data_IF_809839755399
#
_entry.id   IF_809839755399
#
_cell.length_a   1.000
_cell.length_b   1.000
_cell.length_c   1.000
_cell.angle_alpha   90.00
_cell.angle_beta   90.00
_cell.angle_gamma   90.00
#
_symmetry.space_group_name_H-M   'P 1'
#
loop_
_entity.id
_entity.type
_entity.pdbx_description
1 polymer ?
#
# COMPACT_ATOMS: atom_id res chain seq x y z
N UNK A 1 7.07 -11.09 1.22
CA UNK A 1 6.16 -12.07 2.11
C UNK A 1 7.05 -13.61 1.79
N UNK A 2 6.50 -14.29 0.72
CA UNK A 2 7.10 -15.31 0.31
C UNK A 2 8.52 -16.16 0.91
N UNK A 3 9.72 -15.01 0.82
CA UNK A 3 10.94 -15.51 1.23
C UNK A 3 11.10 -15.14 2.66
N UNK A 4 9.98 -14.10 3.44
CA UNK A 4 9.88 -14.27 5.02
C UNK A 4 9.32 -15.30 5.55
N UNK A 5 8.58 -15.91 4.68
CA UNK A 5 7.84 -17.34 5.22
C UNK A 5 9.11 -18.74 5.14
N UNK A 6 10.28 -18.33 4.39
CA UNK A 6 11.49 -19.25 4.14
C UNK A 6 11.50 -19.62 2.97
N UNK A 7 10.79 -19.30 1.75
CA UNK A 7 10.61 -19.75 0.19
C UNK A 7 11.91 -19.40 0.14
N UNK A 8 12.42 -20.01 -1.29
CA UNK A 8 13.09 -19.68 -2.15
C UNK A 8 12.28 -19.33 -3.34
N UNK A 9 12.48 -18.05 -3.88
CA UNK A 9 11.23 -17.18 -4.73
C UNK A 9 12.29 -17.35 -6.38
N UNK A 10 12.62 -17.46 -6.85
CA UNK A 10 12.56 -17.69 -8.36
C UNK A 10 11.86 -16.77 -8.77
N UNK A 11 12.13 -15.36 -9.37
CA UNK A 11 11.44 -14.63 -10.19
C UNK A 11 12.19 -14.97 -11.56
N UNK A 12 10.95 -14.58 -12.54
CA UNK A 12 10.55 -14.98 -14.10
C UNK A 12 9.93 -13.59 -15.34
N UNK A 13 10.52 -13.25 -16.02
CA UNK A 13 10.04 -11.89 -16.63
C UNK A 13 8.62 -12.10 -17.03
N UNK A 14 7.89 -10.91 -16.56
CA UNK A 14 6.32 -11.18 -16.68
C UNK A 14 5.77 -10.87 -17.86
N UNK A 15 6.42 -11.27 -19.02
CA UNK A 15 5.82 -11.07 -20.48
C UNK A 15 5.84 -13.06 -20.39
N UNK A 16 6.83 -13.66 -19.64
CA UNK A 16 6.52 -15.25 -19.95
C UNK A 16 5.65 -15.78 -19.25
N UNK A 17 4.68 -14.72 -18.08
CA UNK A 17 4.03 -15.78 -17.44
C UNK A 17 2.54 -15.12 -18.10
N UNK A 18 1.45 -15.73 -18.16
CA UNK A 18 1.24 -16.96 -17.91
C UNK A 18 1.35 -17.82 -19.89
N UNK A 19 1.99 -17.38 -20.78
CA UNK A 19 1.60 -17.83 -21.82
C UNK A 19 1.62 -19.47 -21.63
N UNK A 20 0.40 -20.17 -22.56
CA UNK A 20 0.05 -21.05 -22.92
C UNK A 20 1.54 -21.87 -23.70
N UNK A 21 1.79 -23.04 -23.15
CA UNK A 21 2.63 -23.62 -23.95
C UNK A 21 4.11 -22.68 -24.24
N UNK A 22 4.48 -21.71 -23.58
CA UNK A 22 5.72 -21.25 -23.76
C UNK A 22 6.88 -22.10 -23.02
N UNK A 23 7.96 -22.12 -23.50
CA UNK A 23 8.61 -23.79 -23.06
C UNK A 23 9.75 -22.93 -21.46
N UNK A 24 8.87 -21.49 -21.69
CA UNK A 24 10.26 -20.36 -20.95
C UNK A 24 8.89 -19.78 -19.47
N UNK A 25 7.96 -20.32 -19.72
CA UNK A 25 7.09 -19.76 -18.66
C UNK A 25 6.87 -20.31 -17.00
N UNK A 26 6.39 -19.44 -16.25
CA UNK A 26 6.47 -20.02 -14.96
C UNK A 26 6.08 -21.66 -14.77
N UNK A 27 4.83 -21.99 -15.59
CA UNK A 27 4.27 -23.08 -15.51
C UNK A 27 5.22 -23.95 -15.56
N UNK A 28 5.74 -24.00 -16.95
CA UNK A 28 6.87 -24.89 -17.54
C UNK A 28 8.22 -25.11 -16.44
N UNK A 29 8.48 -23.98 -16.01
CA UNK A 29 9.50 -24.06 -15.15
C UNK A 29 9.36 -24.37 -14.07
N UNK A 30 8.33 -24.32 -13.40
CA UNK A 30 7.59 -25.23 -12.35
C UNK A 30 7.72 -26.92 -12.51
N UNK A 31 6.60 -27.07 -13.72
CA UNK A 31 7.12 -28.30 -14.26
C UNK A 31 8.44 -29.06 -14.00
N UNK A 32 9.02 -28.10 -14.93
CA UNK A 32 10.72 -29.00 -14.96
C UNK A 32 11.55 -28.94 -13.78
N UNK A 33 11.12 -28.50 -12.42
CA UNK A 33 11.46 -28.60 -11.24
C UNK A 33 10.99 -29.58 -10.50
N UNK A 34 9.91 -29.31 -10.77
CA UNK A 34 8.60 -30.81 -9.78
C UNK A 34 9.08 -32.26 -10.06
N UNK A 35 9.60 -32.31 -11.90
CA UNK A 35 9.88 -34.23 -12.49
C UNK A 35 11.31 -33.96 -11.34
N UNK A 36 12.25 -32.94 -10.48
CA UNK A 36 13.53 -33.70 -10.06
C UNK A 36 12.90 -34.41 -9.06
N UNK A 37 13.80 -35.37 -8.67
CA UNK A 37 13.51 -36.44 -7.70
C UNK A 37 12.87 -36.01 -6.31
N UNK A 38 13.85 -34.71 -5.71
CA UNK A 38 13.49 -34.11 -4.16
C UNK A 38 12.48 -33.29 -4.42
N UNK A 39 11.96 -32.92 -5.51
CA UNK A 39 10.61 -31.51 -5.62
C UNK A 39 9.65 -32.73 -5.81
N UNK A 40 8.20 -31.84 -5.37
CA UNK A 40 7.28 -31.85 -6.06
C UNK A 40 6.04 -31.04 -6.30
N UNK A 41 5.71 -30.56 -7.67
CA UNK A 41 4.37 -30.00 -7.88
C UNK A 41 3.21 -30.04 -7.54
N UNK A 42 2.66 -29.25 -6.35
CA UNK A 42 1.27 -29.24 -6.59
C UNK A 42 0.16 -29.01 -7.60
N UNK A 43 0.65 -28.62 -8.82
CA UNK A 43 0.20 -28.45 -10.16
C UNK A 43 -1.57 -28.19 -10.32
N UNK A 44 -1.79 -26.74 -9.66
CA UNK A 44 -3.49 -26.39 -9.06
C UNK A 44 -3.74 -26.31 -10.71
N UNK A 45 -3.56 -26.15 -11.97
CA UNK A 45 -3.90 -26.42 -12.90
C UNK A 45 -4.76 -27.71 -13.84
N UNK A 46 -4.22 -28.92 -12.80
CA UNK A 46 -4.72 -30.10 -13.64
C UNK A 46 -4.98 -31.18 -12.31
N UNK A 47 -4.44 -30.80 -10.99
CA UNK A 47 -4.61 -31.42 -10.15
C UNK A 47 -6.18 -31.78 -9.29
N UNK A 48 -6.92 -32.46 -9.32
CA UNK A 48 -8.36 -32.92 -8.87
C UNK A 48 -8.40 -32.36 -7.63
N UNK A 49 -7.46 -32.82 -6.42
CA UNK A 49 -7.86 -32.07 -5.44
C UNK A 49 -7.93 -30.71 -5.09
N UNK A 50 -7.54 -29.77 -6.23
CA UNK A 50 -8.09 -28.46 -6.23
C UNK A 50 -9.74 -28.21 -6.16
N UNK A 51 -10.58 -28.66 -7.19
CA UNK A 51 -11.77 -28.68 -7.03
C UNK A 51 -12.34 -29.62 -5.97
N UNK A 52 -12.11 -30.81 -5.72
CA UNK A 52 -12.54 -31.47 -4.60
C UNK A 52 -12.35 -30.73 -2.62
N UNK A 53 -10.96 -30.01 -3.15
CA UNK A 53 -11.12 -29.23 -1.50
C UNK A 53 -11.78 -27.97 -1.65
N UNK A 54 -12.41 -27.63 -2.61
CA UNK A 54 -13.72 -26.65 -2.15
C UNK A 54 -15.53 -27.37 -2.65
N UNK A 55 -15.12 -28.60 -2.76
CA UNK A 55 -16.08 -29.44 -2.89
C UNK A 55 -16.44 -29.95 -1.35
N UNK A 56 -15.33 -30.00 -0.63
CA UNK A 56 -15.45 -30.61 0.25
C UNK A 56 -15.55 -29.42 1.72
N UNK A 57 -15.25 -28.13 1.11
CA UNK A 57 -15.15 -27.10 2.02
C UNK A 57 -15.96 -25.91 1.49
N UNK A 58 -15.57 -25.53 0.30
CA UNK A 58 -16.47 -23.72 -0.10
C UNK A 58 -17.90 -24.23 -0.13
N UNK A 59 -17.94 -25.44 -0.92
CA UNK A 59 -19.67 -25.89 -1.11
C UNK A 59 -20.23 -25.82 0.49
N UNK A 60 -20.21 -26.52 1.53
CA UNK A 60 -20.83 -26.70 2.49
C UNK A 60 -21.03 -25.27 3.58
N UNK A 61 -19.84 -24.84 3.41
CA UNK A 61 -19.84 -23.31 4.09
C UNK A 61 -21.00 -22.23 3.22
N UNK A 62 -20.77 -22.26 2.14
CA UNK A 62 -21.81 -21.12 1.11
C UNK A 62 -23.30 -22.10 1.73
N UNK A 63 -23.53 -23.12 1.20
CA UNK A 63 -24.75 -23.72 1.87
C UNK A 63 -25.09 -23.89 3.09
N UNK A 64 -24.65 -23.90 4.26
CA UNK A 64 -24.79 -23.11 5.52
C UNK A 64 -24.92 -21.94 5.69
N UNK A 65 -24.40 -21.54 5.25
CA UNK A 65 -23.96 -19.64 5.50
C UNK A 65 -25.43 -19.12 5.19
N UNK A 66 -25.60 -19.71 3.95
CA UNK A 66 -27.51 -18.91 3.30
C UNK A 66 -28.35 -20.03 3.68
N UNK A 67 -28.15 -21.39 4.53
CA UNK A 67 -29.29 -22.03 5.06
C UNK A 67 -30.33 -22.51 4.24
N UNK A 68 -29.27 -22.96 2.92
CA UNK A 68 -29.67 -23.78 1.61
C UNK A 68 -30.47 -22.85 0.93
N UNK A 69 -30.49 -21.35 0.79
CA UNK A 69 -31.56 -19.81 0.20
C UNK A 69 -30.71 -19.83 -1.38
N UNK A 70 -29.24 -20.42 -1.35
CA UNK A 70 -28.50 -19.73 -2.47
C UNK A 70 -28.81 -20.19 -3.82
N UNK A 71 -29.13 -19.24 -4.85
CA UNK A 71 -29.95 -19.28 -6.21
C UNK A 71 -28.90 -19.15 -7.07
N UNK A 72 -28.13 -18.45 -6.97
CA UNK A 72 -26.91 -18.46 -8.09
C UNK A 72 -25.50 -18.28 -7.05
N UNK A 73 -24.40 -19.06 -7.92
CA UNK A 73 -23.36 -18.91 -7.45
C UNK A 73 -22.17 -18.58 -8.80
N UNK A 74 -21.79 -17.55 -7.97
CA UNK A 74 -20.85 -16.77 -8.90
C UNK A 74 -19.26 -16.79 -8.58
N UNK A 75 -18.39 -17.22 -9.70
CA UNK A 75 -16.86 -16.99 -9.59
C UNK A 75 -16.31 -16.38 -10.48
N UNK A 76 -15.25 -15.66 -10.71
CA UNK A 76 -14.07 -15.37 -11.34
C UNK A 76 -13.15 -17.00 -11.88
N UNK A 77 -13.35 -17.20 -13.01
CA UNK A 77 -12.15 -17.94 -13.91
C UNK A 77 -10.83 -17.95 -13.39
N UNK A 78 -10.26 -18.78 -12.82
CA UNK A 78 -8.61 -18.94 -12.56
C UNK A 78 -8.37 -20.26 -13.20
N UNK A 79 -7.92 -21.28 -12.19
CA UNK A 79 -7.44 -22.47 -12.42
C UNK A 79 -8.60 -23.08 -12.61
N UNK A 80 -9.97 -22.75 -11.88
CA UNK A 80 -11.62 -23.16 -12.21
C UNK A 80 -11.77 -24.14 -10.74
N UNK A 81 -10.61 -24.87 -10.11
CA UNK A 81 -10.92 -25.35 -9.21
C UNK A 81 -12.04 -25.10 -8.07
N UNK A 82 -12.01 -23.38 -8.04
CA UNK A 82 -13.51 -23.29 -6.87
C UNK A 82 -14.79 -22.91 -7.87
N UNK A 83 -15.12 -22.93 -8.99
CA UNK A 83 -16.23 -22.95 -9.70
C UNK A 83 -17.04 -24.56 -9.61
N UNK A 84 -16.07 -24.78 -10.16
CA UNK A 84 -16.36 -26.29 -10.29
C UNK A 84 -16.48 -27.26 -9.12
N UNK A 85 -15.79 -27.44 -8.24
CA UNK A 85 -15.75 -27.83 -6.90
C UNK A 85 -17.14 -27.57 -6.28
N UNK A 86 -17.35 -26.36 -5.89
CA UNK A 86 -18.46 -25.63 -5.32
C UNK A 86 -19.57 -25.67 -6.06
N UNK A 87 -19.46 -25.61 -7.42
CA UNK A 87 -20.60 -25.60 -8.49
C UNK A 87 -21.47 -26.82 -8.23
N UNK A 88 -20.60 -28.08 -8.45
CA UNK A 88 -21.03 -29.24 -7.87
C UNK A 88 -21.35 -29.57 -6.92
N UNK A 89 -20.69 -29.33 -5.55
CA UNK A 89 -21.49 -29.50 -4.26
C UNK A 89 -22.94 -28.74 -3.98
N UNK A 90 -22.76 -27.08 -4.84
CA UNK A 90 -24.41 -26.80 -4.34
C UNK A 90 -25.42 -27.20 -5.58
N UNK A 91 -25.41 -27.77 -6.70
CA UNK A 91 -26.28 -28.57 -7.62
C UNK A 91 -26.53 -30.12 -7.07
N UNK A 92 -25.65 -31.13 -6.58
CA UNK A 92 -25.66 -32.11 -5.58
C UNK A 92 -26.74 -31.78 -4.51
N UNK A 93 -26.52 -30.63 -3.63
CA UNK A 93 -27.78 -29.97 -2.73
C UNK A 93 -28.99 -30.01 -3.55
N UNK A 94 -29.06 -28.81 -4.58
CA UNK A 94 -30.03 -28.47 -5.27
C UNK A 94 -30.22 -28.13 -6.89
N UNK A 95 -30.16 -29.16 -8.10
CA UNK A 95 -30.23 -28.96 -9.12
C UNK A 95 -30.40 -27.42 -9.47
N UNK A 96 -31.29 -26.91 -9.61
CA UNK A 96 -31.65 -25.00 -9.63
C UNK A 96 -30.64 -24.36 -9.37
N UNK A 97 -29.66 -24.58 -8.84
CA UNK A 97 -28.72 -23.99 -8.35
C UNK A 97 -27.94 -23.38 -9.84
N UNK A 98 -28.13 -21.87 -10.05
CA UNK A 98 -27.06 -21.53 -11.11
C UNK A 98 -25.55 -21.29 -10.81
N UNK A 99 -25.03 -21.89 -11.80
CA UNK A 99 -23.42 -21.64 -11.37
C UNK A 99 -22.84 -21.04 -12.80
N UNK A 100 -22.24 -19.71 -12.45
CA UNK A 100 -22.06 -18.98 -13.24
C UNK A 100 -20.55 -18.20 -13.28
N UNK A 101 -19.83 -18.56 -14.23
CA UNK A 101 -18.52 -18.12 -14.76
C UNK A 101 -18.81 -16.86 -15.38
N UNK A 102 -17.63 -16.35 -14.57
CA UNK A 102 -16.72 -14.72 -14.75
C UNK A 102 -15.21 -14.86 -15.45
N UNK A 103 -15.24 -14.27 -16.56
CA UNK A 103 -13.90 -14.47 -17.06
C UNK A 103 -13.46 -12.56 -17.58
N UNK A 104 -12.17 -12.39 -17.60
CA UNK A 104 -11.65 -11.11 -18.21
C UNK A 104 -11.88 -11.18 -20.13
N UNK A 105 -11.63 -10.45 -20.59
CA UNK A 105 -11.43 -9.95 -21.87
C UNK A 105 -9.61 -10.16 -22.25
N UNK A 106 -9.62 -10.78 -23.63
CA UNK A 106 -8.54 -10.79 -24.07
C UNK A 106 -7.44 -9.52 -23.41
N UNK A 107 -6.19 -9.70 -23.37
CA UNK A 107 -5.28 -8.82 -22.92
C UNK A 107 -5.19 -8.06 -21.78
N UNK A 108 -6.43 -8.59 -20.65
CA UNK A 108 -6.66 -8.06 -19.53
C UNK A 108 -5.02 -8.04 -18.85
N UNK A 109 -4.81 -7.01 -17.27
CA UNK A 109 -4.09 -7.27 -16.55
C UNK A 109 -4.96 -7.21 -15.52
N UNK A 110 -5.91 -8.23 -14.72
CA UNK A 110 -6.78 -8.78 -13.95
C UNK A 110 -5.73 -9.77 -13.13
N UNK A 111 -5.44 -9.61 -12.32
CA UNK A 111 -4.17 -11.04 -11.29
C UNK A 111 -5.46 -11.70 -11.01
N UNK A 112 -5.24 -13.32 -11.21
CA UNK A 112 -5.33 -14.61 -10.79
C UNK A 112 -6.41 -15.19 -11.20
N UNK A 113 -7.00 -14.21 -12.54
CA UNK A 113 -8.22 -14.75 -13.43
C UNK A 113 -7.09 -15.17 -14.75
N UNK A 114 -8.41 -15.83 -15.81
CA UNK A 114 -8.10 -16.08 -17.46
C UNK A 114 -9.04 -15.84 -17.98
N UNK A 115 -8.62 -15.21 -19.64
CA UNK A 115 -9.62 -15.38 -20.79
C UNK A 115 -9.59 -16.65 -21.27
N UNK A 116 -10.90 -16.82 -21.94
CA UNK A 116 -11.57 -18.32 -22.59
C UNK A 116 -10.14 -19.09 -22.92
N UNK A 117 -9.65 -18.00 -24.08
CA UNK A 117 -8.27 -18.56 -24.90
C UNK A 117 -7.72 -19.74 -24.07
N UNK A 118 -7.06 -18.63 -21.93
CA UNK A 118 -6.05 -19.04 -21.59
C UNK A 118 -6.36 -20.01 -20.72
N UNK A 119 -7.84 -20.24 -20.37
CA UNK A 119 -8.23 -21.40 -19.84
C UNK A 119 -8.48 -23.07 -20.53
N UNK A 120 -8.00 -22.72 -22.43
CA UNK A 120 -8.47 -23.92 -22.87
C UNK A 120 -7.01 -25.01 -22.08
N UNK A 121 -5.87 -24.67 -21.59
CA UNK A 121 -4.96 -25.15 -21.00
C UNK A 121 -5.10 -25.86 -19.02
N UNK A 122 -6.21 -25.38 -18.17
CA UNK A 122 -6.42 -25.97 -17.68
C UNK A 122 -7.72 -27.24 -17.71
N UNK A 123 -6.82 -28.25 -16.87
CA UNK A 123 -7.49 -29.60 -17.12
C UNK A 123 -9.04 -29.45 -16.21
N UNK A 124 -9.36 -28.23 -15.59
CA UNK A 124 -10.28 -28.15 -14.18
C UNK A 124 -11.62 -27.44 -15.03
N UNK A 125 -11.47 -26.73 -16.23
CA UNK A 125 -12.13 -26.25 -17.14
C UNK A 125 -13.19 -26.75 -17.62
N UNK A 126 -14.49 -26.99 -17.06
CA UNK A 126 -15.86 -27.31 -17.53
C UNK A 126 -16.71 -26.73 -17.93
N UNK A 127 -17.00 -26.02 -18.81
CA UNK A 127 -17.62 -25.28 -19.31
C UNK A 127 -19.31 -25.97 -19.38
N UNK A 128 -19.67 -27.05 -19.67
CA UNK A 128 -20.31 -27.49 -19.78
C UNK A 128 -21.53 -28.03 -18.62
N UNK A 129 -20.75 -27.43 -17.10
CA UNK A 129 -20.42 -27.82 -15.87
C UNK A 129 -21.40 -26.25 -15.53
N UNK A 130 -21.56 -25.61 -16.30
CA UNK A 130 -21.86 -24.16 -15.93
C UNK A 130 -23.28 -23.74 -16.30
N UNK A 131 -23.97 -22.71 -15.85
CA UNK A 131 -25.31 -22.19 -16.18
C UNK A 131 -25.09 -21.32 -17.44
N UNK A 132 -24.14 -20.51 -16.86
CA UNK A 132 -23.54 -19.16 -17.63
C UNK A 132 -22.08 -18.54 -17.74
N UNK A 133 -22.11 -18.16 -18.55
CA UNK A 133 -20.40 -17.33 -18.54
C UNK A 133 -20.84 -16.25 -19.30
N UNK A 134 -19.73 -15.32 -18.66
CA UNK A 134 -19.85 -13.56 -19.20
C UNK A 134 -18.29 -13.30 -19.41
N UNK A 135 -17.91 -12.32 -20.32
CA UNK A 135 -16.53 -11.87 -20.16
C UNK A 135 -16.94 -10.38 -20.02
N UNK A 136 -16.08 -9.96 -18.92
CA UNK A 136 -16.41 -8.65 -18.36
C UNK A 136 -14.69 -7.93 -18.57
N UNK A 137 -15.20 -6.75 -18.98
CA UNK A 137 -13.79 -5.70 -19.78
C UNK A 137 -12.95 -5.77 -18.60
N UNK A 138 -11.66 -5.19 -18.84
CA UNK A 138 -10.81 -4.87 -17.50
C UNK A 138 -10.53 -3.47 -16.91
N UNK A 139 -11.77 -2.56 -17.97
CA UNK A 139 -11.66 -1.56 -17.20
C UNK A 139 -12.94 -1.26 -15.94
N UNK A 140 -13.84 -1.86 -16.96
CA UNK A 140 -15.01 -2.11 -15.87
C UNK A 140 -14.64 -3.00 -14.33
N UNK A 141 -14.02 -4.06 -13.88
CA UNK A 141 -13.63 -4.52 -13.40
C UNK A 141 -12.56 -3.94 -11.97
N UNK A 142 -11.60 -2.75 -12.75
CA UNK A 142 -10.94 -1.71 -12.19
C UNK A 142 -11.69 -0.54 -10.84
N UNK A 143 -12.74 -0.11 -12.21
CA UNK A 143 -13.94 0.77 -11.89
C UNK A 143 -14.55 0.68 -10.56
N UNK A 144 -15.29 -0.90 -10.74
CA UNK A 144 -16.09 -1.23 -9.99
C UNK A 144 -15.08 -1.78 -8.55
N UNK A 145 -14.05 -1.92 -9.05
CA UNK A 145 -13.19 -2.21 -7.74
C UNK A 145 -13.17 -0.96 -6.80
N UNK A 146 -12.51 0.06 -7.67
CA UNK A 146 -12.50 0.99 -6.84
C UNK A 146 -13.82 1.72 -6.16
N UNK A 147 -14.76 1.53 -6.52
CA UNK A 147 -16.17 1.90 -6.05
C UNK A 147 -16.65 0.48 -5.09
N UNK A 148 -16.54 -0.46 -4.44
CA UNK A 148 -16.34 -1.38 -3.81
C UNK A 148 -15.83 -0.93 -2.96
N UNK A 149 -14.19 -0.74 -2.35
CA UNK A 149 -13.86 -0.61 -1.84
C UNK A 149 -13.79 1.17 -1.04
N UNK A 150 -14.48 2.15 -1.96
CA UNK A 150 -14.90 3.41 -1.51
C UNK A 150 -16.45 3.79 -0.53
N UNK A 151 -17.05 3.13 -1.44
CA UNK A 151 -18.63 3.16 -0.91
C UNK A 151 -18.56 1.76 -0.18
N UNK A 152 -18.70 1.24 -0.01
CA UNK A 152 -18.97 -0.40 0.58
C UNK A 152 -17.85 -0.75 1.68
N UNK A 153 -16.73 -0.04 1.75
CA UNK A 153 -15.55 -0.65 2.45
C UNK A 153 -14.83 -2.12 2.18
N UNK A 154 -15.85 -2.53 1.56
CA UNK A 154 -14.78 -3.78 1.14
C UNK A 154 -14.09 -3.84 0.51
N UNK A 155 -12.71 -4.40 1.07
CA UNK A 155 -11.12 -4.05 0.80
C UNK A 155 -10.94 -5.81 -0.36
N UNK A 156 -11.77 -5.59 -1.76
CA UNK A 156 -11.54 -6.54 -2.29
C UNK A 156 -10.93 -6.30 -3.75
N UNK A 157 -9.87 -7.25 -4.27
CA UNK A 157 -9.23 -7.21 -5.44
C UNK A 157 -9.89 -7.19 -6.30
N UNK A 158 -9.32 -6.77 -7.65
CA UNK A 158 -9.78 -6.49 -8.79
C UNK A 158 -10.48 -7.65 -9.70
N UNK A 159 -10.21 -9.16 -9.08
CA UNK A 159 -11.11 -10.49 -9.64
C UNK A 159 -12.33 -10.61 -8.75
N UNK A 160 -12.71 -9.94 -7.72
CA UNK A 160 -13.49 -10.01 -7.04
C UNK A 160 -14.48 -9.40 -7.67
N UNK A 161 -13.90 -8.02 -8.00
CA UNK A 161 -14.65 -6.84 -9.10
C UNK A 161 -14.94 -7.46 -10.09
N UNK A 162 -14.78 -8.24 -10.55
CA UNK A 162 -14.59 -8.59 -12.18
C UNK A 162 -16.10 -9.35 -11.93
N UNK A 163 -15.90 -10.62 -10.72
CA UNK A 163 -16.80 -11.29 -10.11
C UNK A 163 -17.97 -10.95 -10.44
N UNK A 164 -17.73 -9.74 -9.43
CA UNK A 164 -19.23 -8.73 -8.78
C UNK A 164 -19.79 -8.44 -9.84
N UNK A 165 -19.04 -7.77 -10.95
CA UNK A 165 -19.96 -7.14 -12.14
C UNK A 165 -20.17 -8.10 -13.33
N UNK A 166 -20.05 -9.40 -13.25
CA UNK A 166 -20.98 -10.41 -13.59
C UNK A 166 -22.03 -10.87 -13.20
N UNK A 167 -22.09 -10.91 -12.12
CA UNK A 167 -23.09 -11.31 -11.35
C UNK A 167 -23.93 -9.86 -11.60
N UNK A 168 -23.93 -8.88 -11.59
CA UNK A 168 -24.88 -7.70 -11.66
C UNK A 168 -25.31 -8.14 -13.37
N UNK A 169 -24.66 -8.57 -14.39
CA UNK A 169 -25.29 -8.87 -15.61
C UNK A 169 -25.78 -10.33 -16.00
N UNK A 170 -25.67 -11.03 -15.15
CA UNK A 170 -26.00 -12.64 -15.26
C UNK A 170 -27.37 -12.98 -14.11
N UNK A 171 -27.28 -12.09 -12.96
CA UNK A 171 -28.29 -12.80 -11.79
C UNK A 171 -29.40 -11.45 -11.90
N UNK A 172 -30.76 -11.64 -12.19
CA UNK A 172 -32.02 -10.94 -12.41
C UNK A 172 -31.91 -10.38 -10.82
N UNK A 173 -32.62 -9.14 -10.98
CA UNK A 173 -32.48 -8.24 -9.47
C UNK A 173 -34.17 -8.70 -9.29
N UNK A 174 -34.49 -10.16 -8.80
CA UNK A 174 -35.92 -10.46 -8.72
C UNK A 174 -35.98 -10.91 -7.62
N UNK A 175 -37.12 -10.61 -6.73
CA UNK A 175 -37.01 -11.69 -5.35
C UNK A 175 -36.94 -13.04 -5.06
N UNK A 176 -36.50 -13.06 -4.39
CA UNK A 176 -36.10 -14.61 -3.99
C UNK A 176 -34.50 -15.03 -4.35
N UNK A 177 -33.73 -14.27 -5.51
CA UNK A 177 -32.58 -14.49 -5.69
C UNK A 177 -31.50 -13.96 -4.34
N UNK A 178 -30.97 -14.96 -4.66
CA UNK A 178 -29.62 -15.37 -3.56
C UNK A 178 -28.51 -15.86 -4.07
N UNK A 179 -27.68 -14.33 -4.78
CA UNK A 179 -26.26 -14.82 -5.26
C UNK A 179 -25.07 -14.74 -4.45
N UNK A 180 -24.53 -15.53 -4.55
CA UNK A 180 -23.34 -16.02 -3.89
C UNK A 180 -22.12 -15.36 -4.56
N UNK A 181 -20.77 -14.43 -4.49
CA UNK A 181 -20.02 -14.37 -5.23
C UNK A 181 -18.83 -14.29 -4.26
N UNK A 182 -17.93 -14.85 -5.00
CA UNK A 182 -16.37 -15.19 -4.50
C UNK A 182 -15.15 -14.37 -4.91
N UNK A 183 -15.37 -13.80 -3.77
CA UNK A 183 -13.57 -12.73 -2.93
C UNK A 183 -12.63 -13.34 -2.54
N UNK A 184 -11.82 -13.81 -3.87
CA UNK A 184 -10.29 -14.64 -3.34
C UNK A 184 -9.46 -13.83 -2.61
N UNK A 185 -9.37 -12.47 -2.78
CA UNK A 185 -8.06 -11.81 -2.16
C UNK A 185 -8.73 -9.93 -1.86
N UNK A 186 -7.65 -9.17 -1.61
CA UNK A 186 -7.60 -8.03 -1.37
C UNK A 186 -6.98 -7.30 -2.07
N UNK A 187 -7.24 -5.76 -2.46
CA UNK A 187 -6.70 -4.62 -3.04
C UNK A 187 -5.49 -4.40 -2.92
N UNK A 188 -4.75 -5.08 -1.98
CA UNK A 188 -3.42 -4.41 -0.93
C UNK A 188 -2.69 -4.93 -1.78
N UNK A 189 -2.77 -6.66 -2.54
CA UNK A 189 -2.07 -7.12 -3.59
C UNK A 189 -1.40 -6.77 -4.13
N UNK A 190 -2.34 -5.82 -5.25
CA UNK A 190 -2.56 -5.02 -6.61
C UNK A 190 -2.02 -3.30 -6.46
N UNK A 191 -1.20 -3.09 -5.47
CA UNK A 191 -1.27 -1.27 -5.87
C UNK A 191 -0.80 -1.03 -6.96
N UNK A 192 0.12 -1.60 -7.88
CA UNK A 192 0.69 -1.61 -8.47
C UNK A 192 -0.28 -1.51 -10.19
N UNK A 193 -1.05 -2.50 -10.39
CA UNK A 193 -2.27 -3.15 -11.07
C UNK A 193 -3.07 -1.72 -10.79
N UNK A 194 -3.45 -1.46 -9.51
CA UNK A 194 -4.38 -0.94 -9.55
C UNK A 194 -4.47 0.75 -10.12
N UNK A 195 -3.24 1.27 -9.71
CA UNK A 195 -2.56 2.73 -10.09
C UNK A 195 -2.50 2.66 -11.55
N UNK A 196 -2.00 1.43 -12.26
CA UNK A 196 -1.96 1.55 -13.60
C UNK A 196 -3.40 1.83 -14.90
N UNK A 197 -4.29 1.51 -13.80
CA UNK A 197 -5.58 1.30 -14.97
C UNK A 197 -6.78 2.18 -13.68
N UNK A 198 -6.55 2.90 -12.67
CA UNK A 198 -6.82 4.32 -12.45
C UNK A 198 -5.56 4.94 -12.48
N UNK A 199 -5.44 5.74 -13.36
CA UNK A 199 -4.33 6.79 -13.12
C UNK A 199 -4.55 8.08 -12.38
N UNK A 200 -6.06 8.12 -12.20
CA UNK A 200 -6.53 9.29 -10.97
C UNK A 200 -6.23 8.95 -9.68
N UNK A 201 -5.83 7.88 -9.24
CA UNK A 201 -5.29 7.31 -8.24
C UNK A 201 -3.38 7.18 -8.06
N UNK A 202 -2.81 7.69 -9.23
CA UNK A 202 -1.98 8.07 -9.14
C UNK A 202 -1.60 9.25 -8.27
N UNK A 203 -1.58 9.34 -6.61
CA UNK A 203 -1.08 9.72 -6.02
C UNK A 203 -0.82 10.85 -7.02
N UNK A 204 -1.68 12.87 -6.80
CA UNK A 204 -0.94 13.87 -6.76
C UNK A 204 0.03 13.77 -5.71
N UNK A 205 1.64 13.28 -6.04
CA UNK A 205 2.38 13.18 -5.01
C UNK A 205 2.01 14.04 -3.99
N UNK A 206 2.02 13.58 -2.73
CA UNK A 206 1.04 14.02 -1.76
C UNK A 206 1.80 15.59 -1.60
N UNK A 207 0.75 16.47 -1.97
CA UNK A 207 0.95 17.76 -1.62
C UNK A 207 1.21 17.56 -0.11
N UNK A 208 2.61 17.64 0.18
CA UNK A 208 3.14 16.94 1.82
C UNK A 208 1.85 17.34 2.71
N UNK A 209 1.09 16.60 2.54
CA UNK A 209 -0.54 16.51 3.35
C UNK A 209 0.20 17.10 4.81
N UNK A 210 0.16 18.63 4.62
CA UNK A 210 0.57 19.57 5.44
C UNK A 210 0.43 18.68 6.82
N UNK A 211 1.23 17.57 7.55
CA UNK A 211 0.73 16.72 8.43
C UNK A 211 0.04 17.22 9.50
N UNK A 212 -0.99 16.05 9.56
CA UNK A 212 -2.90 16.68 10.21
C UNK A 212 -2.05 17.22 11.43
N UNK A 213 -2.40 18.71 11.26
CA UNK A 213 -1.55 19.32 12.26
C UNK A 213 -2.07 18.88 13.96
N UNK A 214 -1.61 17.90 14.65
CA UNK A 214 -1.38 17.20 15.77
C UNK A 214 -1.64 18.71 16.10
N UNK A 215 -3.31 18.75 17.04
CA UNK A 215 -3.82 19.64 17.70
C UNK A 215 -3.18 20.03 19.09
N UNK A 216 -2.78 18.72 20.04
CA UNK A 216 -2.27 18.57 21.37
C UNK A 216 -0.16 19.96 20.55
N UNK A 217 0.49 19.51 19.76
CA UNK A 217 1.51 19.87 19.06
C UNK A 217 1.59 21.37 18.65
N UNK A 218 -0.14 21.93 18.17
CA UNK A 218 0.15 23.51 18.23
C UNK A 218 0.05 24.24 19.52
N UNK A 219 -0.95 23.54 20.45
CA UNK A 219 -1.15 23.80 21.54
C UNK A 219 -0.23 24.64 22.51
N UNK A 220 0.83 23.54 22.26
CA UNK A 220 2.36 23.10 22.91
C UNK A 220 3.56 24.10 22.28
N UNK A 221 3.38 24.11 21.19
CA UNK A 221 3.64 25.40 20.28
C UNK A 221 3.17 27.26 20.70
N UNK A 222 2.04 27.20 21.07
CA UNK A 222 1.31 28.35 20.77
C UNK A 222 2.19 28.68 22.25
N UNK A 223 1.97 27.45 23.39
CA UNK A 223 2.50 27.91 24.82
C UNK A 223 4.26 28.22 24.27
N UNK A 224 4.38 27.31 23.82
CA UNK A 224 6.21 27.72 23.60
C UNK A 224 6.49 29.12 23.33
N UNK A 225 5.77 29.59 21.49
CA UNK A 225 5.69 30.84 20.96
C UNK A 225 5.64 32.07 22.26
N UNK A 226 4.44 32.07 23.33
CA UNK A 226 4.51 33.19 24.03
C UNK A 226 5.39 33.03 25.71
N UNK A 227 6.72 32.03 25.67
CA UNK A 227 7.45 31.68 26.28
C UNK A 227 8.40 32.54 26.08
N UNK A 228 8.88 33.40 26.54
CA UNK A 228 10.70 34.15 26.22
C UNK A 228 11.43 33.71 26.53
N UNK A 229 11.18 32.99 27.83
CA UNK A 229 12.73 31.90 27.97
C UNK A 229 12.91 30.58 26.67
N UNK A 230 12.10 30.27 25.89
CA UNK A 230 12.29 29.66 25.05
C UNK A 230 12.00 29.53 23.97
N UNK A 231 12.21 31.28 23.58
CA UNK A 231 12.14 31.49 22.09
C UNK A 231 13.15 32.56 22.07
N UNK A 232 13.87 33.08 21.23
CA UNK A 232 15.24 34.14 21.02
C UNK A 232 15.03 34.68 19.92
N UNK A 233 14.17 36.04 19.27
CA UNK A 233 14.76 36.47 17.92
C UNK A 233 15.90 36.57 17.27
N UNK A 234 16.18 37.04 16.33
CA UNK A 234 17.48 37.16 15.79
C UNK A 234 18.22 37.98 15.60
N UNK A 235 17.82 39.08 16.13
CA UNK A 235 19.26 40.11 17.05
C UNK A 235 20.24 39.14 18.03
N UNK A 236 18.70 38.67 19.32
CA UNK A 236 19.46 37.93 20.73
C UNK A 236 20.37 36.90 20.02
N UNK A 237 19.71 36.28 18.98
CA UNK A 237 20.22 35.03 18.58
C UNK A 237 21.87 35.02 18.14
N UNK A 238 21.76 36.74 16.88
CA UNK A 238 23.43 36.97 16.46
C UNK A 238 24.40 37.23 17.77
N UNK A 239 23.51 38.28 18.31
CA UNK A 239 24.55 38.06 19.69
C UNK A 239 24.81 37.03 20.59
N UNK A 240 24.05 36.11 20.87
CA UNK A 240 24.28 34.86 21.51
C UNK A 240 25.62 33.97 20.44
N UNK A 241 25.45 34.12 19.41
CA UNK A 241 26.79 33.64 18.82
C UNK A 241 28.20 34.21 18.43
N UNK A 242 27.77 35.35 18.80
CA UNK A 242 29.28 36.52 18.94
C UNK A 242 29.54 36.01 20.57
N UNK A 243 29.08 36.22 21.79
CA UNK A 243 29.82 35.97 23.06
C UNK A 243 29.56 34.44 23.29
N UNK A 244 29.07 33.16 22.72
CA UNK A 244 28.56 31.81 23.03
C UNK A 244 28.70 31.32 21.63
N UNK A 245 29.11 29.70 22.46
CA UNK A 245 28.57 29.06 21.26
C UNK A 245 27.82 27.93 21.37
N UNK A 246 26.40 28.38 21.27
CA UNK A 246 25.26 27.18 21.24
C UNK A 246 25.92 26.34 20.52
N UNK A 247 25.76 25.10 20.68
CA UNK A 247 24.91 24.16 19.52
C UNK A 247 23.83 24.43 18.50
N UNK A 248 24.04 24.33 17.21
CA UNK A 248 22.82 25.07 16.56
C UNK A 248 22.44 23.86 15.68
N UNK A 249 21.45 23.80 16.05
CA UNK A 249 20.47 22.22 15.20
C UNK A 249 19.67 23.00 14.43
N UNK A 250 19.73 22.85 12.89
CA UNK A 250 18.90 23.04 11.88
C UNK A 250 17.71 21.98 11.68
N UNK A 251 16.45 22.10 11.43
CA UNK A 251 15.82 21.04 11.31
C UNK A 251 14.96 20.85 9.94
N UNK A 252 15.52 22.04 9.18
CA UNK A 252 15.10 21.91 8.38
C UNK A 252 15.81 20.87 7.12
N UNK A 253 14.89 20.33 5.82
CA UNK A 253 15.37 19.16 5.13
C UNK A 253 16.83 19.29 4.60
N UNK A 254 17.65 18.46 4.24
CA UNK A 254 18.69 18.39 4.08
C UNK A 254 18.80 19.61 2.63
N UNK A 255 18.35 19.63 1.81
CA UNK A 255 18.53 20.31 0.92
C UNK A 255 18.38 21.93 1.04
N UNK A 256 17.27 22.74 1.65
CA UNK A 256 17.66 24.04 2.34
C UNK A 256 18.41 24.32 3.02
N UNK A 257 18.85 22.96 3.62
CA UNK A 257 20.28 23.50 4.65
C UNK A 257 21.53 23.73 4.07
N UNK A 258 21.73 23.34 3.02
CA UNK A 258 23.12 23.26 2.26
C UNK A 258 22.75 24.17 1.13
N UNK A 259 21.83 24.86 0.53
CA UNK A 259 21.20 26.39 -0.14
C UNK A 259 21.93 27.75 1.09
N UNK A 260 21.58 27.31 2.06
CA UNK A 260 22.30 28.32 3.31
C UNK A 260 21.63 28.28 4.40
N UNK A 261 22.75 27.78 5.25
CA UNK A 261 22.71 27.99 6.70
C UNK A 261 23.17 28.72 7.90
N UNK A 262 22.65 29.17 9.05
CA UNK A 262 23.63 29.31 10.04
C UNK A 262 24.90 29.06 10.28
N UNK A 263 26.27 29.73 10.48
CA UNK A 263 27.67 29.53 10.71
C UNK A 263 27.71 28.22 11.66
N UNK A 264 28.08 27.23 11.46
CA UNK A 264 28.40 26.47 12.55
C UNK A 264 26.81 25.38 13.00
N UNK A 265 26.04 25.69 12.08
CA UNK A 265 24.86 24.60 12.10
C UNK A 265 24.94 23.41 11.67
N UNK A 266 24.46 22.46 11.96
CA UNK A 266 24.31 20.99 11.91
C UNK A 266 22.95 20.55 11.72
N UNK A 267 22.88 19.91 10.74
CA UNK A 267 21.40 20.26 10.11
C UNK A 267 20.74 18.33 10.60
N UNK A 268 20.11 18.33 11.11
CA UNK A 268 19.33 17.20 11.92
C UNK A 268 17.94 17.68 11.42
N UNK A 269 17.52 16.99 10.72
CA UNK A 269 16.06 16.83 9.51
C UNK A 269 14.75 16.62 10.84
N UNK A 270 14.20 17.39 11.15
CA UNK A 270 12.65 16.95 11.80
C UNK A 270 11.96 15.53 11.84
N UNK A 271 12.32 14.77 10.92
CA UNK A 271 12.08 13.79 11.23
C UNK A 271 13.15 12.58 11.56
N UNK A 272 14.43 13.13 11.50
CA UNK A 272 15.52 12.45 11.58
C UNK A 272 15.83 12.59 13.34
N UNK A 273 15.01 13.36 13.97
CA UNK A 273 15.29 13.75 15.23
C UNK A 273 14.61 13.25 15.87
N UNK A 274 13.41 13.04 15.14
CA UNK A 274 12.03 12.58 16.07
C UNK A 274 12.51 11.05 15.75
N UNK A 275 13.01 10.43 14.86
CA UNK A 275 13.07 9.09 14.92
C UNK A 275 14.45 8.48 15.63
N UNK A 276 15.50 9.28 15.81
CA UNK A 276 16.32 8.85 16.74
C UNK A 276 18.00 9.20 15.97
N UNK A 277 17.72 8.97 14.69
CA UNK A 277 18.72 8.94 13.45
C UNK A 277 20.04 9.88 13.74
N UNK A 278 19.56 10.92 14.13
CA UNK A 278 20.12 12.38 14.43
C UNK A 278 20.76 12.51 15.84
N UNK A 279 20.59 11.32 16.98
CA UNK A 279 20.83 11.89 18.31
C UNK A 279 22.50 11.67 19.04
N UNK A 280 23.46 11.02 17.83
CA UNK A 280 24.70 11.06 18.10
C UNK A 280 25.55 11.56 17.66
N UNK A 281 24.98 13.23 16.88
CA UNK A 281 25.68 13.81 16.95
C UNK A 281 25.16 15.48 18.02
N UNK A 282 24.32 14.98 18.72
CA UNK A 282 23.48 16.02 20.17
C UNK A 282 25.04 16.17 21.18
N UNK A 283 25.47 17.56 21.67
CA UNK A 283 26.11 17.50 22.71
C UNK A 283 25.61 15.84 23.83
N UNK A 284 27.34 15.45 24.73
CA UNK A 284 26.40 14.57 25.47
C UNK A 284 26.20 15.51 26.82
N UNK A 285 26.53 16.73 27.44
CA UNK A 285 25.98 17.33 28.43
C UNK A 285 24.53 18.25 28.23
N UNK A 286 23.10 17.20 28.78
CA UNK A 286 21.63 17.50 28.29
C UNK A 286 21.80 19.52 28.98
N UNK A 287 23.13 20.18 29.49
CA UNK A 287 22.88 21.35 30.30
C UNK A 287 23.60 22.35 29.42
N UNK A 288 24.36 22.00 27.62
CA UNK A 288 24.34 22.51 26.56
C UNK A 288 23.79 23.42 26.67
N UNK A 289 24.12 24.62 25.94
CA UNK A 289 22.79 25.34 25.14
C UNK A 289 23.09 25.22 24.02
N UNK A 290 21.82 25.03 23.44
CA UNK A 290 21.14 23.94 22.39
C UNK A 290 20.41 25.35 21.44
N UNK A 291 20.37 26.23 20.18
CA UNK A 291 19.90 26.75 19.06
C UNK A 291 19.10 26.15 18.38
N UNK A 292 17.83 25.97 18.10
CA UNK A 292 16.90 24.99 17.55
C UNK A 292 16.27 26.31 16.00
N UNK A 293 16.59 25.99 14.93
CA UNK A 293 16.17 26.60 13.60
C UNK A 293 15.57 26.18 12.57
N UNK A 294 15.20 26.49 11.80
CA UNK A 294 14.22 26.42 10.82
C UNK A 294 14.55 27.46 10.00
N UNK A 295 13.73 27.60 8.84
CA UNK A 295 13.13 28.36 7.36
C UNK A 295 12.39 29.75 8.47
N UNK A 296 11.60 29.37 9.17
CA UNK A 296 10.28 30.50 9.42
C UNK A 296 10.47 30.92 10.70
N UNK A 297 10.71 30.20 11.74
CA UNK A 297 10.59 29.67 13.31
C UNK A 297 9.67 28.65 13.62
N UNK A 298 8.83 28.04 12.92
CA UNK A 298 7.57 27.35 13.31
C UNK A 298 8.23 25.66 13.21
N UNK A 299 8.53 24.91 12.55
CA UNK A 299 9.06 23.89 12.72
C UNK A 299 10.60 23.70 13.75
N UNK A 300 10.79 25.23 14.25
CA UNK A 300 12.17 24.93 15.17
C UNK A 300 11.52 24.41 16.49
N UNK A 301 10.17 25.64 17.10
CA UNK A 301 9.62 25.13 17.96
C UNK A 301 8.98 23.72 18.28
N UNK A 302 8.81 22.96 17.10
CA UNK A 302 8.93 21.34 17.33
C UNK A 302 10.15 21.08 17.76
N UNK A 303 11.31 21.04 17.00
CA UNK A 303 12.58 20.84 17.36
C UNK A 303 13.28 20.68 19.31
N UNK A 304 12.87 21.70 19.19
CA UNK A 304 13.02 22.36 20.75
C UNK A 304 12.23 21.53 21.58
N UNK A 305 10.90 21.06 21.45
CA UNK A 305 10.07 20.31 22.05
C UNK A 305 10.60 19.03 21.84
N UNK A 306 10.86 18.14 20.64
CA UNK A 306 12.17 17.14 20.95
C UNK A 306 13.49 17.35 21.51
N UNK A 307 13.87 18.01 21.75
CA UNK A 307 15.15 17.77 22.68
C UNK A 307 15.16 18.43 23.56
N UNK A 308 14.04 18.86 24.09
CA UNK A 308 14.16 19.00 25.57
C UNK A 308 12.79 17.41 26.16
N UNK A 309 12.14 17.23 25.67
CA UNK A 309 11.53 15.35 25.66
C UNK A 309 13.22 14.70 25.93
N UNK A 310 14.06 14.93 25.00
CA UNK A 310 15.23 14.20 25.08
C UNK A 310 15.99 14.36 26.44
N UNK A 311 15.84 14.97 27.17
CA UNK A 311 16.38 15.50 28.31
C UNK A 311 17.38 17.13 28.55
N UNK A 312 17.46 17.74 27.28
CA UNK A 312 17.69 18.97 26.79
C UNK A 312 17.61 20.12 27.68
N UNK A 313 18.13 20.57 28.76
CA UNK A 313 16.84 21.82 29.53
C UNK A 313 17.46 23.01 28.91
N UNK A 314 18.53 23.42 28.54
CA UNK A 314 18.76 24.68 27.95
C UNK A 314 19.04 24.63 26.45
N UNK A 315 17.89 24.54 25.62
CA UNK A 315 17.15 24.82 24.14
C UNK A 315 16.30 26.06 23.76
N UNK A 316 16.43 26.71 23.10
CA UNK A 316 15.78 27.57 22.39
C UNK A 316 15.69 27.64 21.60
N UNK A 317 14.26 28.04 20.65
CA UNK A 317 14.15 28.31 19.34
C UNK A 317 13.97 29.52 18.79
N UNK A 318 14.92 29.90 17.28
CA UNK A 318 15.35 30.66 16.80
C UNK A 318 13.49 31.20 16.21
N UNK A 319 12.77 32.88 16.65
CA UNK A 319 11.86 33.21 16.15
C UNK A 319 12.12 33.83 14.29
N UNK A 320 11.47 34.01 13.30
CA UNK A 320 11.30 34.44 12.10
C UNK A 320 12.20 33.27 11.06
N UNK A 321 13.89 32.63 12.34
CA UNK A 321 14.13 31.86 11.40
C UNK A 321 15.29 32.16 10.75
N UNK A 322 15.69 31.41 10.05
CA UNK A 322 16.97 31.63 8.56
C UNK A 322 16.01 32.40 7.47
N UNK A 323 14.81 32.98 7.16
CA UNK A 323 14.63 33.77 6.10
C UNK A 323 15.03 35.35 6.81
N UNK A 324 14.99 35.61 8.35
CA UNK A 324 14.68 36.95 9.15
C UNK A 324 16.20 36.93 9.39
N UNK A 325 17.01 35.98 9.59
CA UNK A 325 18.64 36.20 9.79
C UNK A 325 19.10 36.43 8.45
N UNK A 326 18.75 35.88 7.28
CA UNK A 326 19.07 36.55 5.84
C UNK A 326 18.82 38.00 5.49
N UNK A 327 17.56 38.65 5.50
CA UNK A 327 16.67 39.29 5.61
C UNK A 327 17.78 40.90 6.61
N UNK A 328 17.95 40.37 7.87
CA UNK A 328 19.34 40.87 8.12
C UNK A 328 20.22 41.65 8.34
N UNK A 329 21.02 40.74 7.00
CA UNK A 329 22.30 40.45 6.44
C UNK A 329 23.20 40.17 7.35
N UNK A 330 22.86 38.59 7.84
CA UNK A 330 24.06 38.08 9.14
C UNK A 330 24.36 37.00 8.20
N UNK A 331 25.68 36.63 8.80
CA UNK A 331 26.34 35.17 7.90
C UNK A 331 25.79 34.23 8.03
N UNK A 332 26.04 33.69 6.66
CA UNK A 332 25.22 32.21 6.19
C UNK A 332 26.75 31.52 5.78
N UNK A 333 26.14 30.34 6.17
CA UNK A 333 27.48 29.29 5.60
C UNK A 333 26.57 28.57 4.36
N UNK A 334 27.24 27.62 3.07
CA UNK A 334 26.60 27.25 1.97
C UNK A 334 27.81 25.90 1.77
N UNK A 335 26.52 24.83 1.56
CA UNK A 335 27.77 23.56 1.20
C UNK A 335 27.98 23.66 -0.50
N UNK A 336 29.35 23.30 -0.79
CA UNK A 336 29.94 23.24 -2.52
C UNK A 336 28.95 21.81 -2.87
N UNK A 337 28.08 22.21 -4.00
CA UNK A 337 27.48 21.44 -5.07
C UNK A 337 25.98 21.68 -4.44
N UNK A 338 25.32 22.77 -4.07
CA UNK A 338 23.99 23.27 -4.26
C UNK A 338 24.01 24.39 -5.91
N UNK A 339 23.91 23.70 -6.96
CA UNK A 339 23.21 24.13 -8.29
C UNK A 339 22.74 23.35 -8.74
#
# INVERSE_FOLDING_TARGET
MLRFFGADVMELEDTLCPAPGAPEGAIAKAMEIGDRPDFHMLNQYTNEANPEAHYKTTGPEIWRQTEGGVTHFVAGLGTCGTITGTGRFLKAQRPAVQVLGVHPSEGHDIPGVRSLRQLQQTKLFFPDEYDGLIEVQNQAAFELCLRLNREESIVAGPSSAMALQGAFELVPDEPGNLAVVIFPDSAFKYASSVVKHLPGLKAQAPQAAKPARDPLLEVMRENVRGNGDLTIDVDAAHALLQNGKPFIVDVRPREQYREAHLPGAVNMPLAELRDGRAHGALPADPGAPILSVCQRGNASLSGLLFLKSLGYRNVRSMTGGTLAWREKGYPVDAEPGAE
#
